data_IF_735367073946
#
_entry.id   IF_735367073946
#
_cell.length_a   1.000
_cell.length_b   1.000
_cell.length_c   1.000
_cell.angle_alpha   90.00
_cell.angle_beta   90.00
_cell.angle_gamma   90.00
#
_symmetry.space_group_name_H-M   'P 1'
#
loop_
_entity.id
_entity.type
_entity.pdbx_description
1 polymer ?
#
# COMPACT_ATOMS: atom_id res chain seq x y z
N UNK A 1 21.28 7.19 2.38
CA UNK A 1 21.10 6.50 1.70
C UNK A 1 20.42 4.93 1.83
N UNK A 2 19.15 5.26 1.40
CA UNK A 2 18.49 3.74 1.77
C UNK A 2 19.15 2.54 0.97
N UNK A 3 18.88 1.27 1.26
CA UNK A 3 19.35 -0.17 0.86
C UNK A 3 19.56 -0.62 -0.73
N UNK A 4 18.40 0.37 -1.32
CA UNK A 4 17.70 0.22 -2.68
C UNK A 4 17.96 -1.18 -3.33
N UNK A 5 17.36 -2.30 -2.69
CA UNK A 5 17.74 -3.47 -2.99
C UNK A 5 17.12 -3.70 -4.12
N UNK A 6 17.58 -4.55 -5.14
CA UNK A 6 17.22 -5.55 -5.94
C UNK A 6 16.33 -6.28 -6.33
N UNK A 7 16.23 -7.16 -4.91
CA UNK A 7 15.65 -8.09 -4.72
C UNK A 7 14.84 -7.54 -3.82
N UNK A 8 13.00 -8.58 -3.46
CA UNK A 8 12.26 -7.65 -2.39
C UNK A 8 12.76 -7.80 -1.13
N UNK A 9 12.62 -6.76 -0.46
CA UNK A 9 12.89 -7.00 1.41
C UNK A 9 11.66 -8.08 1.37
N UNK A 10 10.80 -8.53 1.24
CA UNK A 10 9.49 -9.38 1.91
C UNK A 10 10.12 -11.05 1.83
N UNK A 11 11.37 -11.13 1.14
CA UNK A 11 11.85 -12.29 0.96
C UNK A 11 12.38 -13.06 2.37
N UNK A 12 13.34 -11.71 3.19
CA UNK A 12 13.58 -12.08 4.40
C UNK A 12 12.76 -11.99 5.56
N UNK A 13 11.89 -10.43 5.08
CA UNK A 13 10.91 -10.34 6.04
C UNK A 13 10.12 -11.31 6.62
N UNK A 14 9.71 -11.88 5.66
CA UNK A 14 8.19 -12.77 5.86
C UNK A 14 9.07 -13.79 6.94
N UNK A 15 9.91 -14.04 7.03
CA UNK A 15 10.44 -15.20 8.46
C UNK A 15 10.17 -14.78 9.71
N UNK A 16 9.82 -12.93 9.68
CA UNK A 16 10.22 -12.47 11.18
C UNK A 16 7.90 -13.43 11.12
N UNK A 17 8.00 -14.62 12.12
CA UNK A 17 6.66 -14.68 12.57
C UNK A 17 5.50 -13.80 13.15
N UNK A 18 6.12 -12.49 13.94
CA UNK A 18 5.40 -12.15 14.93
C UNK A 18 5.95 -10.64 14.13
N UNK A 19 5.93 -10.43 13.06
CA UNK A 19 6.07 -8.66 12.46
C UNK A 19 4.69 -8.31 12.91
N UNK A 20 4.97 -7.13 13.54
CA UNK A 20 2.86 -6.38 13.62
C UNK A 20 2.84 -5.50 12.83
N UNK A 21 3.99 -5.14 12.50
CA UNK A 21 4.76 -3.77 12.27
C UNK A 21 5.49 -3.88 10.70
N UNK A 22 5.36 -3.32 9.63
CA UNK A 22 6.24 -2.84 8.82
C UNK A 22 6.61 -2.11 7.83
N UNK A 23 7.49 -1.08 8.03
CA UNK A 23 7.69 0.25 7.31
C UNK A 23 8.88 0.14 6.41
N UNK A 24 8.58 0.86 5.13
CA UNK A 24 9.40 0.68 4.24
C UNK A 24 9.47 1.48 3.25
N UNK A 25 10.76 2.54 3.44
CA UNK A 25 11.12 3.61 3.02
C UNK A 25 12.22 3.70 1.84
N UNK A 26 11.99 3.91 0.80
CA UNK A 26 12.88 3.58 -0.40
C UNK A 26 13.70 2.43 -0.31
N UNK A 27 13.27 1.62 -0.06
CA UNK A 27 14.03 0.12 0.42
C UNK A 27 14.60 -0.80 -1.02
N UNK A 28 13.46 -0.68 -1.83
CA UNK A 28 13.17 -1.25 -3.31
C UNK A 28 13.13 -0.78 -4.30
N UNK A 29 14.04 -1.11 -5.26
CA UNK A 29 13.76 -0.53 -6.40
C UNK A 29 13.47 -1.47 -7.66
N UNK A 30 12.62 -2.99 -7.06
CA UNK A 30 12.20 -3.41 -8.21
C UNK A 30 10.72 -3.23 -9.20
N UNK A 31 10.16 -3.73 -9.66
CA UNK A 31 8.74 -3.89 -10.29
C UNK A 31 7.42 -3.89 -9.65
N UNK A 32 7.49 -5.24 -8.79
CA UNK A 32 6.66 -5.47 -7.75
C UNK A 32 6.87 -6.51 -6.40
N UNK A 33 5.90 -5.90 -5.69
CA UNK A 33 5.85 -6.38 -4.59
C UNK A 33 4.80 -7.73 -4.19
N UNK A 34 5.37 -8.81 -3.52
CA UNK A 34 4.64 -10.05 -3.65
C UNK A 34 4.49 -10.30 -2.48
N UNK A 35 3.17 -10.30 -1.52
CA UNK A 35 2.66 -11.02 -0.21
C UNK A 35 2.03 -12.07 -0.59
N UNK A 36 3.10 -13.49 -0.51
CA UNK A 36 2.89 -14.75 -0.63
C UNK A 36 1.78 -15.14 0.35
N UNK A 37 1.00 -16.39 -0.17
CA UNK A 37 -0.17 -16.92 0.99
C UNK A 37 0.79 -17.54 2.30
N UNK A 38 0.02 -17.39 3.20
CA UNK A 38 0.37 -17.57 4.51
C UNK A 38 1.68 -17.20 5.14
N UNK A 39 2.04 -15.76 4.52
CA UNK A 39 3.42 -15.38 5.41
C UNK A 39 2.75 -13.77 5.97
N UNK A 40 3.61 -12.95 6.58
CA UNK A 40 3.14 -11.85 7.22
C UNK A 40 1.65 -11.82 8.31
N UNK A 41 1.57 -13.24 9.02
CA UNK A 41 0.10 -13.51 9.43
C UNK A 41 -0.57 -12.41 10.71
N UNK A 42 0.92 -11.62 11.37
CA UNK A 42 0.60 -10.72 12.28
C UNK A 42 0.63 -9.70 12.03
N UNK A 43 0.47 -9.41 10.85
CA UNK A 43 1.20 -7.30 10.19
C UNK A 43 -0.28 -7.32 10.38
N UNK A 44 0.00 -5.92 11.02
CA UNK A 44 -1.03 -5.10 11.17
C UNK A 44 -1.09 -3.90 10.61
N UNK A 45 0.20 -3.14 10.41
CA UNK A 45 0.46 -2.00 10.05
C UNK A 45 1.51 -2.06 9.03
N UNK A 46 1.17 -1.75 7.83
CA UNK A 46 2.21 -1.64 6.47
C UNK A 46 2.26 0.20 6.11
N UNK A 47 3.74 0.21 5.74
CA UNK A 47 4.06 1.44 5.37
C UNK A 47 5.11 1.42 4.18
N UNK A 48 4.50 1.87 3.12
CA UNK A 48 5.36 2.10 1.90
C UNK A 48 5.51 3.46 1.39
N UNK A 49 6.78 3.83 1.39
CA UNK A 49 7.18 5.32 0.70
C UNK A 49 7.77 5.53 -0.05
N UNK A 50 8.59 5.91 -0.88
CA UNK A 50 9.47 6.46 -2.23
C UNK A 50 9.63 5.08 -2.67
N UNK A 51 9.05 4.21 -3.52
CA UNK A 51 9.24 3.32 -3.93
C UNK A 51 9.14 3.41 -6.00
N UNK A 52 9.89 4.25 -6.17
CA UNK A 52 9.64 4.63 -7.27
C UNK A 52 9.58 3.56 -8.75
N UNK A 53 10.44 2.40 -8.34
CA UNK A 53 10.13 1.27 -9.24
C UNK A 53 9.21 0.97 -9.57
N UNK A 54 8.71 0.93 -8.15
CA UNK A 54 7.21 -0.29 -7.97
C UNK A 54 5.85 0.14 -9.02
N UNK A 55 5.39 -0.76 -9.67
CA UNK A 55 4.57 -0.52 -10.45
C UNK A 55 3.37 -1.34 -10.18
N UNK A 56 3.53 -2.33 -9.51
CA UNK A 56 2.72 -3.30 -8.92
C UNK A 56 2.91 -4.42 -7.58
N UNK A 57 1.40 -4.32 -6.91
CA UNK A 57 1.55 -5.28 -5.55
C UNK A 57 0.62 -5.99 -5.74
N UNK A 58 1.15 -7.15 -5.15
CA UNK A 58 0.39 -8.78 -4.74
C UNK A 58 0.20 -8.73 -3.65
N UNK A 59 -1.07 -8.97 -3.67
CA UNK A 59 -1.86 -9.82 -2.13
C UNK A 59 -2.54 -11.23 -2.76
N UNK A 60 -1.43 -12.24 -2.17
CA UNK A 60 -2.01 -13.81 -2.71
C UNK A 60 -3.12 -13.56 -1.08
N UNK A 61 -4.28 -14.74 -1.94
CA UNK A 61 -5.22 -15.02 -0.59
C UNK A 61 -4.63 -15.70 0.72
N UNK A 62 -5.12 -15.41 1.37
CA UNK A 62 -4.59 -15.48 2.78
C UNK A 62 -3.44 -15.13 3.57
N UNK A 63 -2.81 -13.82 2.51
CA UNK A 63 -1.08 -13.24 2.71
C UNK A 63 -1.93 -12.02 3.59
N UNK A 64 -1.25 -11.58 4.70
CA UNK A 64 -1.46 -10.11 5.26
C UNK A 64 -2.90 -10.26 6.12
N UNK A 65 -3.68 -11.45 6.40
CA UNK A 65 -4.93 -11.73 6.41
C UNK A 65 -5.33 -10.34 8.23
N UNK A 66 -4.15 -10.08 9.03
CA UNK A 66 -4.31 -9.30 10.10
C UNK A 66 -4.32 -7.65 9.60
N UNK A 67 -4.42 -7.30 8.20
CA UNK A 67 -3.84 -6.15 8.32
C UNK A 67 -4.90 -4.70 8.13
N UNK A 68 -4.77 -3.74 8.98
CA UNK A 68 -5.85 -3.23 9.69
C UNK A 68 -5.38 -1.92 8.96
N UNK A 69 -3.81 -1.53 9.01
CA UNK A 69 -3.83 0.11 8.44
C UNK A 69 -2.71 -0.12 7.12
N UNK A 70 -3.30 0.33 5.54
CA UNK A 70 -2.15 0.23 4.63
C UNK A 70 -1.87 1.64 4.43
N UNK A 71 -0.61 2.18 4.06
CA UNK A 71 0.11 3.66 4.29
C UNK A 71 0.79 3.25 2.65
N UNK A 72 0.28 4.31 2.01
CA UNK A 72 1.27 4.65 0.67
C UNK A 72 1.41 6.04 0.26
N UNK A 73 3.13 6.04 -0.01
CA UNK A 73 3.74 7.19 -0.31
C UNK A 73 4.58 7.34 -1.52
N UNK A 74 4.48 8.49 -2.06
CA UNK A 74 4.70 8.83 -3.24
C UNK A 74 5.53 7.52 -3.85
N UNK A 75 4.40 6.67 -4.33
CA UNK A 75 4.69 5.48 -5.33
C UNK A 75 4.58 5.88 -6.52
N UNK A 76 5.46 6.64 -7.39
CA UNK A 76 4.91 7.66 -8.53
C UNK A 76 4.40 6.47 -9.65
N UNK A 77 5.10 5.58 -9.99
CA UNK A 77 4.41 4.25 -11.00
C UNK A 77 3.41 3.63 -10.20
N UNK A 78 3.33 3.47 -9.45
CA UNK A 78 1.60 2.94 -8.22
C UNK A 78 0.72 3.04 -9.15
N UNK A 79 0.11 2.82 -10.16
CA UNK A 79 -0.85 3.55 -10.76
C UNK A 79 -2.69 2.73 -10.97
N UNK A 80 -2.31 1.33 -10.18
CA UNK A 80 -3.14 0.67 -9.85
C UNK A 80 -3.50 0.03 -8.39
N UNK A 81 -4.32 -0.24 -7.77
CA UNK A 81 -4.67 -1.17 -7.08
C UNK A 81 -4.07 -1.94 -6.58
N UNK A 82 -3.47 -2.66 -5.63
CA UNK A 82 -2.80 -3.64 -5.13
C UNK A 82 -4.18 -5.26 -5.58
N UNK A 83 -3.24 -6.26 -6.45
CA UNK A 83 -4.16 -7.73 -6.58
C UNK A 83 -4.52 -7.96 -5.33
N UNK A 84 -5.46 -8.39 -5.53
CA UNK A 84 -6.18 -9.04 -3.90
C UNK A 84 -6.39 -8.34 -3.14
N UNK A 85 -6.50 -6.49 -3.07
CA UNK A 85 -6.88 -6.08 -1.95
C UNK A 85 -8.20 -6.11 -1.14
N UNK A 86 -9.52 -6.85 -2.05
CA UNK A 86 -9.94 -7.37 -1.55
C UNK A 86 -9.94 -8.36 -0.87
N UNK A 87 -9.11 -9.17 -0.46
CA UNK A 87 -8.56 -10.28 0.60
C UNK A 87 -8.15 -10.00 1.68
N UNK A 88 -7.97 -8.46 1.86
CA UNK A 88 -7.42 -7.83 2.87
C UNK A 88 -9.08 -7.11 3.66
N UNK A 89 -9.67 -8.45 4.35
CA UNK A 89 -10.64 -7.81 4.78
C UNK A 89 -11.14 -7.13 5.98
N UNK A 90 -9.73 -6.99 7.12
CA UNK A 90 -9.27 -6.50 8.22
C UNK A 90 -9.03 -4.89 7.82
N UNK A 91 -8.59 -4.50 6.96
CA UNK A 91 -8.10 -3.27 6.04
C UNK A 91 -9.16 -2.37 6.40
N UNK A 92 -8.94 -1.66 7.61
CA UNK A 92 -9.64 -0.43 8.12
C UNK A 92 -9.23 1.04 7.43
N UNK A 93 -8.32 1.15 7.47
CA UNK A 93 -7.56 2.28 6.94
C UNK A 93 -6.48 2.20 5.56
N UNK A 94 -6.91 2.60 4.66
CA UNK A 94 -6.00 2.99 3.14
C UNK A 94 -5.41 4.59 3.54
N UNK A 95 -4.28 4.94 3.59
CA UNK A 95 -4.18 6.50 3.90
C UNK A 95 -2.83 7.02 3.02
N UNK A 96 -3.15 7.54 1.68
CA UNK A 96 -2.14 7.91 0.84
C UNK A 96 -1.44 9.43 0.85
N UNK A 97 0.24 9.29 0.43
CA UNK A 97 0.57 10.43 0.79
C UNK A 97 1.00 10.71 -0.92
N UNK A 98 0.75 11.86 -1.35
CA UNK A 98 1.84 12.21 -2.72
C UNK A 98 1.23 11.36 -3.73
N UNK A 99 0.20 10.64 -3.57
CA UNK A 99 -0.02 9.06 -4.35
C UNK A 99 -0.61 9.54 -5.92
N UNK A 100 -0.10 9.14 -7.04
CA UNK A 100 -0.71 9.38 -8.37
C UNK A 100 -2.19 9.45 -8.75
N UNK A 101 -2.10 10.87 -9.50
CA UNK A 101 -3.59 10.78 -9.20
C UNK A 101 -4.30 9.84 -10.23
N UNK A 102 -3.72 9.12 -10.58
CA UNK A 102 -4.60 7.42 -11.44
C UNK A 102 -4.43 6.96 -10.37
N UNK A 103 -4.15 6.34 -9.56
CA UNK A 103 -4.17 5.66 -8.38
C UNK A 103 -5.25 6.25 -7.36
N UNK A 104 -5.34 7.08 -6.83
CA UNK A 104 -6.63 8.36 -6.60
C UNK A 104 -7.77 8.14 -7.18
N UNK A 105 -7.85 8.31 -8.32
CA UNK A 105 -8.94 7.97 -9.35
C UNK A 105 -9.88 6.75 -8.73
N UNK A 106 -8.94 5.81 -9.07
CA UNK A 106 -9.56 4.08 -8.73
C UNK A 106 -10.42 3.95 -7.71
N UNK A 107 -9.95 5.43 -6.56
CA UNK A 107 -10.61 5.24 -5.17
C UNK A 107 -12.25 5.87 -5.13
N UNK A 108 -12.40 6.71 -6.38
CA UNK A 108 -13.63 7.49 -6.62
C UNK A 108 -14.68 7.05 -6.39
N UNK A 109 -16.07 7.60 -5.60
CA UNK A 109 -17.27 6.88 -5.80
C UNK A 109 -17.48 6.37 -7.28
N UNK A 110 -17.12 7.50 -8.28
CA UNK A 110 -17.97 6.96 -9.56
C UNK A 110 -16.87 6.00 -9.95
N UNK A 111 -15.84 5.48 -9.56
CA UNK A 111 -15.18 4.63 -10.23
C UNK A 111 -15.64 3.31 -9.87
N UNK A 112 -15.39 2.52 -11.19
CA UNK A 112 -15.71 0.88 -11.76
C UNK A 112 -14.66 -0.29 -10.15
N UNK A 113 -13.76 0.44 -9.88
CA UNK A 113 -12.35 -0.17 -9.22
C UNK A 113 -13.29 0.15 -7.46
N UNK A 114 -13.67 0.97 -7.29
CA UNK A 114 -14.23 1.37 -5.99
C UNK A 114 -15.14 0.20 -4.91
N UNK A 115 -15.60 -0.85 -5.56
CA UNK A 115 -16.70 -1.82 -5.24
C UNK A 115 -15.10 -2.45 -5.00
N UNK A 116 -13.78 -2.61 -4.91
CA UNK A 116 -12.60 -3.48 -4.61
C UNK A 116 -12.25 -3.32 -2.97
N UNK A 117 -13.03 -2.10 -2.97
CA UNK A 117 -12.20 -1.30 -1.41
C UNK A 117 -13.06 -0.82 -0.17
N UNK A 118 -14.73 -1.29 -1.09
CA UNK A 118 -15.78 -1.35 -0.18
C UNK A 118 -15.85 -1.54 1.60
N UNK A 119 -15.35 -2.30 1.74
CA UNK A 119 -14.57 -2.97 3.09
C UNK A 119 -13.89 -1.80 4.04
N UNK A 120 -13.14 -1.06 3.44
CA UNK A 120 -12.39 0.18 3.86
C UNK A 120 -13.01 1.08 4.29
N UNK A 121 -13.36 1.47 5.62
CA UNK A 121 -13.82 2.45 5.89
C UNK A 121 -13.54 4.06 6.09
N UNK A 122 -11.99 4.05 6.31
CA UNK A 122 -11.28 5.01 5.94
C UNK A 122 -10.27 5.23 5.08
N UNK A 123 -10.18 6.12 4.04
CA UNK A 123 -9.75 5.94 3.17
C UNK A 123 -9.90 7.70 3.29
N UNK A 124 -7.90 8.01 3.41
CA UNK A 124 -7.44 9.24 2.78
C UNK A 124 -6.58 9.66 2.14
N UNK A 125 -6.59 10.69 1.44
CA UNK A 125 -5.50 11.02 0.51
C UNK A 125 -4.79 12.57 1.29
N UNK A 126 -3.53 12.41 1.20
CA UNK A 126 -2.62 13.83 1.51
C UNK A 126 -2.15 14.35 0.28
N UNK A 127 -2.13 15.39 -0.28
CA UNK A 127 -1.07 16.33 -1.23
C UNK A 127 -0.41 17.41 -0.84
N UNK A 128 0.72 17.26 -1.15
CA UNK A 128 1.91 18.45 -1.02
C UNK A 128 1.32 19.64 -2.50
N UNK A 129 0.45 20.76 -1.59
CA UNK A 129 -0.13 21.61 -2.74
C UNK A 129 1.58 22.65 -2.96
N UNK A 130 1.38 23.24 -4.35
CA UNK A 130 2.58 23.94 -4.92
C UNK A 130 3.00 25.04 -3.54
N UNK A 131 1.93 25.19 -2.70
CA UNK A 131 1.85 26.49 -1.44
C UNK A 131 2.64 25.75 -0.59
N UNK A 132 3.64 24.58 -0.40
CA UNK A 132 3.78 23.49 0.80
C UNK A 132 3.03 23.51 2.02
N UNK A 133 1.66 23.34 1.69
CA UNK A 133 0.50 23.25 2.34
C UNK A 133 -0.17 21.51 2.13
N UNK A 134 -0.34 20.94 3.05
CA UNK A 134 -0.92 19.49 2.59
C UNK A 134 -2.77 20.00 2.66
N UNK A 135 -2.81 19.39 1.54
CA UNK A 135 -4.81 19.12 1.13
C UNK A 135 -5.02 17.94 1.76
N UNK A 136 -5.97 18.07 2.12
CA UNK A 136 -6.37 16.40 2.68
C UNK A 136 -7.99 16.40 1.31
N UNK A 137 -7.58 14.98 0.86
CA UNK A 137 -8.86 14.28 0.36
C UNK A 137 -9.73 13.60 1.13
N UNK A 138 -11.04 13.39 1.58
CA UNK A 138 -11.73 12.00 1.79
C UNK A 138 -12.23 11.74 1.01
N UNK A 139 -11.67 10.42 0.87
CA UNK A 139 -12.34 9.43 -0.25
C UNK A 139 -13.28 8.03 0.57
N UNK A 140 -13.56 8.00 2.08
CA UNK A 140 -14.79 7.16 2.61
C UNK A 140 -15.67 7.57 1.55
#
# INVERSE_FOLDING_TARGET
KWSKLQHSPLEALQQLPNLMELQMLDAFTGYELVFEAGRFKKLKILYIEQFDGLNKVVVQQGATSELQKLTLGKCVNLKKLPLGINYLTHLKELILYDMPNEFISLLEKKSKDRKMVSHIHLIHSFTLGSNQLWSLQNLS
#
